data_IF_183106578378
#
_entry.id   IF_183106578378
#
_cell.length_a   1.000
_cell.length_b   1.000
_cell.length_c   1.000
_cell.angle_alpha   90.00
_cell.angle_beta   90.00
_cell.angle_gamma   90.00
#
_symmetry.space_group_name_H-M   'P 1'
#
loop_
_entity.id
_entity.type
_entity.pdbx_description
1 polymer ?
#
# COMPACT_ATOMS: atom_id res chain seq x y z
N UNK A 1 -15.07 -1.28 22.00
CA UNK A 1 -14.14 -0.65 23.02
C UNK A 1 -12.50 -0.78 22.71
N UNK A 2 -11.33 -0.09 22.14
CA UNK A 2 -10.32 0.01 21.80
C UNK A 2 -9.50 -0.81 22.88
N UNK A 3 -8.20 -1.35 22.62
CA UNK A 3 -7.39 -1.56 23.33
C UNK A 3 -5.77 -1.07 22.99
N UNK A 4 -5.51 -0.30 23.72
CA UNK A 4 -4.33 0.55 23.15
C UNK A 4 -3.17 0.50 24.11
N UNK A 5 -1.89 0.15 24.05
CA UNK A 5 -1.00 -0.01 24.48
C UNK A 5 -0.48 1.24 25.38
N UNK A 6 -0.36 1.05 26.92
CA UNK A 6 0.20 2.49 27.32
C UNK A 6 1.36 3.08 26.61
N UNK A 7 2.09 2.52 26.13
CA UNK A 7 3.42 2.65 25.47
C UNK A 7 2.93 3.31 23.76
N UNK A 8 2.04 2.88 23.76
CA UNK A 8 1.48 3.87 22.60
C UNK A 8 1.52 4.93 22.26
N UNK A 9 1.69 5.71 21.50
CA UNK A 9 1.11 7.47 21.16
C UNK A 9 -0.30 7.58 20.34
N UNK A 10 -1.44 8.06 20.76
CA UNK A 10 -2.21 8.42 19.44
C UNK A 10 -2.64 9.88 20.09
N UNK A 11 -2.58 10.77 18.63
CA UNK A 11 -2.93 12.43 18.84
C UNK A 11 -4.34 12.61 19.43
N UNK A 12 -4.53 13.16 20.35
CA UNK A 12 -5.83 13.53 20.77
C UNK A 12 -7.17 14.02 19.79
N UNK A 13 -6.72 14.53 18.59
CA UNK A 13 -7.51 14.95 17.35
C UNK A 13 -7.73 13.27 16.05
N UNK A 14 -7.11 12.33 16.67
CA UNK A 14 -6.90 11.06 16.05
C UNK A 14 -8.09 10.44 16.17
N UNK A 15 -8.72 10.05 14.95
CA UNK A 15 -10.21 9.20 15.45
C UNK A 15 -10.39 8.09 15.15
N UNK A 16 -10.45 7.32 15.70
CA UNK A 16 -10.51 5.63 16.36
C UNK A 16 -11.99 5.48 15.80
N UNK A 17 -12.08 4.41 15.45
CA UNK A 17 -13.51 3.55 15.05
C UNK A 17 -13.41 2.78 16.54
N UNK A 18 -14.07 1.68 16.13
CA UNK A 18 -14.19 0.55 17.55
C UNK A 18 -13.24 -0.50 17.77
N UNK A 19 -13.58 -1.44 18.40
CA UNK A 19 -12.52 -2.49 18.55
C UNK A 19 -10.94 -2.88 17.93
N UNK A 20 -10.13 -1.29 17.77
CA UNK A 20 -8.86 -1.94 17.17
C UNK A 20 -8.14 -1.86 18.22
N UNK A 21 -6.90 -2.81 18.11
CA UNK A 21 -6.01 -3.34 18.98
C UNK A 21 -4.48 -2.05 18.65
N UNK A 22 -3.73 -1.34 19.49
CA UNK A 22 -2.82 -0.66 18.99
C UNK A 22 -1.60 -1.20 19.87
N UNK A 23 -0.79 -1.59 19.26
CA UNK A 23 0.37 -1.87 20.28
C UNK A 23 1.20 -1.61 20.85
N UNK A 24 2.62 -1.99 21.34
CA UNK A 24 3.91 -0.74 21.90
C UNK A 24 4.30 -0.44 20.97
N UNK A 25 4.86 0.90 21.09
CA UNK A 25 5.87 1.69 19.93
C UNK A 25 5.07 2.45 18.92
N UNK A 26 3.36 1.99 18.79
CA UNK A 26 3.04 2.57 18.31
C UNK A 26 2.23 4.17 18.14
N UNK A 27 2.55 4.83 16.75
CA UNK A 27 2.33 6.13 16.84
C UNK A 27 1.06 6.78 15.97
N UNK A 28 0.29 6.97 16.29
CA UNK A 28 -0.81 7.78 15.48
C UNK A 28 -0.88 9.12 15.72
N UNK A 29 -0.85 10.10 14.40
CA UNK A 29 -0.81 11.19 14.24
C UNK A 29 -2.09 11.57 14.04
N UNK A 30 -2.12 13.19 14.60
CA UNK A 30 -2.90 14.32 13.94
C UNK A 30 -3.56 13.93 12.30
N UNK A 31 -5.06 14.44 12.49
CA UNK A 31 -5.72 14.26 10.88
C UNK A 31 -5.67 13.06 10.13
N UNK A 32 -5.75 11.82 11.72
CA UNK A 32 -6.10 10.57 11.09
C UNK A 32 -7.57 10.02 11.59
N UNK A 33 -7.32 9.28 10.47
CA UNK A 33 -8.77 8.58 10.25
C UNK A 33 -8.40 6.72 10.50
N UNK A 34 -9.11 6.08 11.64
CA UNK A 34 -8.68 4.76 11.58
C UNK A 34 -10.27 3.90 12.03
N UNK A 35 -10.43 3.31 10.94
CA UNK A 35 -11.96 2.62 10.93
C UNK A 35 -11.92 1.60 12.41
N UNK A 36 -13.04 0.51 12.51
CA UNK A 36 -12.90 -0.77 13.00
C UNK A 36 -11.89 -1.80 12.72
N UNK A 37 -12.07 -2.76 13.87
CA UNK A 37 -11.39 -3.78 13.82
C UNK A 37 -9.60 -3.88 13.39
N UNK A 38 -9.40 -2.79 13.23
CA UNK A 38 -7.83 -2.62 12.76
C UNK A 38 -6.82 -3.45 14.34
N UNK A 39 -5.97 -3.93 13.57
CA UNK A 39 -4.71 -4.51 14.04
C UNK A 39 -3.63 -3.58 13.95
N UNK A 40 -2.67 -3.04 14.73
CA UNK A 40 -1.62 -2.15 14.71
C UNK A 40 -0.40 -3.25 15.37
N UNK A 41 0.01 -3.90 15.15
CA UNK A 41 1.04 -4.69 15.95
C UNK A 41 2.26 -3.22 16.16
N UNK A 42 3.44 -3.79 17.09
CA UNK A 42 4.21 -2.86 17.50
C UNK A 42 4.93 -1.87 16.68
N UNK A 43 5.15 -0.96 17.02
CA UNK A 43 6.12 0.21 15.84
C UNK A 43 5.96 0.43 14.82
N UNK A 44 4.29 0.23 14.56
CA UNK A 44 3.48 0.98 13.32
C UNK A 44 3.32 2.39 13.23
N UNK A 45 3.32 3.22 12.52
CA UNK A 45 3.25 4.62 12.07
C UNK A 45 2.34 4.84 11.21
N UNK A 46 1.41 5.54 11.57
CA UNK A 46 0.30 6.30 11.10
C UNK A 46 0.56 7.49 11.19
N UNK A 47 0.78 8.56 10.06
CA UNK A 47 0.83 10.26 9.68
C UNK A 47 0.08 10.85 9.20
N UNK A 48 -0.04 11.77 9.17
CA UNK A 48 -1.39 12.97 9.25
C UNK A 48 -1.38 12.60 7.48
N UNK A 49 -3.20 12.26 7.73
CA UNK A 49 -3.87 12.36 5.99
C UNK A 49 -3.78 11.22 6.26
N UNK A 50 -3.69 10.30 7.06
CA UNK A 50 -4.34 8.60 6.69
C UNK A 50 -5.68 8.38 6.40
N UNK A 51 -6.25 7.82 5.62
CA UNK A 51 -7.85 7.73 6.19
C UNK A 51 -7.36 6.06 5.86
N UNK A 52 -8.10 5.31 7.33
CA UNK A 52 -7.75 4.09 7.05
C UNK A 52 -9.37 3.16 7.08
N UNK A 53 -9.41 2.28 6.23
CA UNK A 53 -11.05 1.22 6.35
C UNK A 53 -11.00 0.76 7.63
N UNK A 54 -11.49 -0.93 7.28
CA UNK A 54 -11.71 -1.98 8.81
C UNK A 54 -10.87 -3.26 8.88
N UNK A 55 -10.79 -3.75 9.42
CA UNK A 55 -9.81 -5.02 9.42
C UNK A 55 -8.82 -5.20 9.23
N UNK A 56 -8.01 -4.00 8.89
CA UNK A 56 -6.68 -4.03 8.59
C UNK A 56 -5.51 -4.80 9.58
N UNK A 57 -4.76 -5.30 8.78
CA UNK A 57 -3.68 -6.10 10.23
C UNK A 57 -2.51 -5.15 9.61
N UNK A 58 -2.13 -4.33 9.85
CA UNK A 58 -0.12 -3.80 10.24
C UNK A 58 0.85 -4.27 11.04
N UNK A 59 1.80 -4.68 10.20
CA UNK A 59 2.88 -5.38 10.60
C UNK A 59 4.05 -4.58 11.51
N UNK A 60 5.07 -4.90 12.26
CA UNK A 60 6.23 -4.32 12.56
C UNK A 60 6.67 -3.38 11.99
N UNK A 61 6.88 -2.08 12.28
CA UNK A 61 7.88 -0.82 10.98
C UNK A 61 6.92 -0.73 10.08
N UNK A 62 5.67 -0.93 9.46
CA UNK A 62 4.66 -0.15 8.83
C UNK A 62 4.33 1.15 8.95
N UNK A 63 4.75 2.31 8.38
CA UNK A 63 4.65 3.23 7.77
C UNK A 63 3.67 3.81 7.06
N UNK A 64 2.80 4.47 7.32
CA UNK A 64 1.60 4.64 6.69
C UNK A 64 1.16 6.33 6.28
N UNK A 65 0.71 6.54 5.10
CA UNK A 65 0.89 8.18 4.65
C UNK A 65 1.90 9.27 5.30
N UNK A 66 3.11 8.53 4.82
CA UNK A 66 4.41 9.14 5.00
C UNK A 66 4.50 10.58 3.78
N UNK A 67 5.28 11.32 4.26
CA UNK A 67 5.71 12.37 3.78
C UNK A 67 6.12 12.36 2.27
N UNK A 68 5.44 12.43 0.98
CA UNK A 68 5.79 12.10 -0.26
C UNK A 68 7.78 12.83 -0.25
N UNK A 69 8.52 11.50 -0.54
CA UNK A 69 9.57 11.61 -1.16
C UNK A 69 10.24 11.97 -2.74
N UNK A 70 9.02 13.89 -3.23
CA UNK A 70 9.20 14.41 -4.39
C UNK A 70 9.49 15.79 -3.63
N UNK A 71 10.38 15.93 -4.47
CA UNK A 71 10.58 17.72 -4.42
C UNK A 71 10.15 18.71 -4.88
N UNK A 72 8.74 18.51 -5.45
CA UNK A 72 7.94 19.08 -5.48
C UNK A 72 6.89 19.29 -4.31
N UNK A 73 7.11 18.24 -3.20
CA UNK A 73 5.90 18.46 -2.37
C UNK A 73 6.60 19.93 -1.33
N UNK A 74 5.35 20.43 -0.95
CA UNK A 74 5.39 21.94 -0.55
C UNK A 74 5.17 21.93 0.95
N UNK A 75 4.27 20.47 1.30
CA UNK A 75 3.54 20.45 2.60
C UNK A 75 2.01 20.66 2.17
N UNK A 76 1.50 20.36 1.22
CA UNK A 76 0.50 20.73 0.60
C UNK A 76 -0.45 19.18 1.67
N UNK A 77 -1.86 19.83 1.81
CA UNK A 77 -3.00 18.73 2.37
C UNK A 77 -3.76 17.56 1.56
N UNK A 78 -2.49 16.71 2.04
CA UNK A 78 -3.19 15.08 1.00
C UNK A 78 -3.32 14.31 1.77
N UNK A 79 -3.71 13.23 1.22
CA UNK A 79 -4.57 11.65 1.87
C UNK A 79 -3.50 10.34 1.48
N UNK A 80 -3.68 9.85 2.40
CA UNK A 80 -3.44 8.23 2.12
C UNK A 80 -4.52 7.81 2.83
N UNK A 81 -5.34 6.99 1.36
CA UNK A 81 -6.66 5.98 1.66
C UNK A 81 -6.34 4.53 1.71
N UNK A 82 -6.57 3.94 2.65
CA UNK A 82 -6.50 2.16 2.89
C UNK A 82 -7.82 1.81 3.14
N UNK A 83 -8.60 1.07 2.15
CA UNK A 83 -9.49 0.04 2.40
C UNK A 83 -9.23 -0.72 3.38
N UNK A 84 -10.48 -2.10 3.34
CA UNK A 84 -10.39 -2.99 4.18
C UNK A 84 -9.96 -3.84 3.90
N UNK A 85 -9.90 -4.72 5.02
CA UNK A 85 -9.33 -6.42 4.83
C UNK A 85 -7.93 -6.26 4.40
N UNK A 86 -6.69 -5.62 4.76
CA UNK A 86 -5.96 -5.42 4.01
C UNK A 86 -4.52 -6.44 5.15
N UNK A 87 -3.59 -6.71 4.56
CA UNK A 87 -2.30 -7.29 5.10
C UNK A 87 -1.20 -6.32 4.55
N UNK A 88 -0.47 -6.12 6.17
CA UNK A 88 0.34 -4.27 5.45
C UNK A 88 1.70 -5.11 6.46
N UNK A 89 2.45 -6.12 5.62
CA UNK A 89 3.27 -6.62 6.18
C UNK A 89 4.66 -5.70 6.58
N UNK A 90 5.83 -6.28 7.30
CA UNK A 90 6.72 -5.51 8.15
C UNK A 90 7.81 -4.23 7.42
N UNK A 91 7.80 -3.32 7.80
CA UNK A 91 8.51 -1.79 6.66
C UNK A 91 7.89 -1.99 5.52
N UNK A 92 6.92 -2.33 5.42
CA UNK A 92 5.88 -1.43 4.39
C UNK A 92 5.98 -0.07 4.60
N UNK A 93 5.95 0.92 3.52
CA UNK A 93 5.76 2.01 3.33
C UNK A 93 4.48 3.07 2.51
N UNK A 94 4.10 3.55 3.03
CA UNK A 94 3.00 4.13 1.84
C UNK A 94 2.94 5.40 1.63
N UNK A 95 3.06 6.49 0.95
CA UNK A 95 3.53 7.83 1.06
C UNK A 95 2.01 8.41 0.91
N UNK A 96 1.98 9.60 1.47
CA UNK A 96 0.72 10.53 0.59
C UNK A 96 0.63 10.76 -0.17
N UNK A 97 -0.27 11.58 -1.00
CA UNK A 97 -0.49 12.09 -2.18
C UNK A 97 0.45 13.50 -2.48
N UNK A 98 0.66 14.11 -3.31
CA UNK A 98 0.95 15.50 -3.66
C UNK A 98 0.10 15.84 -4.21
N UNK A 99 0.49 17.64 -4.96
CA UNK A 99 -0.38 18.40 -5.11
C UNK A 99 -1.37 17.35 -6.77
N UNK A 100 -0.52 16.71 -6.92
CA UNK A 100 -0.97 16.04 -8.62
C UNK A 100 -1.95 15.48 -8.22
N UNK A 101 -2.38 14.66 -7.47
CA UNK A 101 -3.57 13.72 -7.52
C UNK A 101 -4.42 13.97 -6.14
N UNK A 102 -3.96 14.56 -5.02
CA UNK A 102 -4.04 14.88 -4.09
C UNK A 102 -3.97 13.93 -2.79
N UNK A 103 -4.02 12.63 -3.39
CA UNK A 103 -4.03 11.62 -2.24
C UNK A 103 -3.54 9.97 -3.06
N UNK A 104 -2.57 9.10 -1.95
CA UNK A 104 -2.72 7.61 -2.88
C UNK A 104 -3.43 6.79 -2.37
N UNK A 105 -4.05 6.20 -3.28
CA UNK A 105 -4.90 4.71 -2.69
C UNK A 105 -4.52 3.25 -3.12
N UNK A 106 -4.86 2.58 -1.58
CA UNK A 106 -5.01 1.25 -1.30
C UNK A 106 -6.29 0.75 -1.43
N UNK A 107 -6.66 -0.27 -1.92
CA UNK A 107 -8.31 -0.75 -2.06
C UNK A 107 -8.17 -1.84 -1.14
N UNK A 108 -8.94 -3.09 -1.29
CA UNK A 108 -9.01 -3.89 -0.08
C UNK A 108 -8.55 -5.38 -0.15
N UNK A 109 -8.38 -5.69 0.62
CA UNK A 109 -8.59 -7.54 0.87
C UNK A 109 -7.16 -7.48 -0.17
N UNK A 110 -5.86 -6.53 0.39
CA UNK A 110 -5.00 -6.92 -0.68
C UNK A 110 -3.28 -7.51 0.78
N UNK A 111 -2.58 -8.28 -0.25
CA UNK A 111 -1.43 -8.64 0.89
C UNK A 111 -0.20 -7.46 0.07
N UNK A 112 0.34 -6.84 0.96
CA UNK A 112 1.43 -6.04 0.84
C UNK A 112 2.56 -6.80 1.92
N UNK A 113 3.75 -7.33 1.12
CA UNK A 113 4.51 -8.06 1.68
C UNK A 113 5.67 -7.41 2.11
N UNK A 114 6.31 -7.94 2.93
CA UNK A 114 8.03 -7.61 3.57
C UNK A 114 8.58 -6.07 2.80
N UNK A 115 8.53 -4.76 3.49
CA UNK A 115 9.37 -3.56 2.47
C UNK A 115 8.76 -2.93 1.40
N UNK A 116 7.88 -3.47 1.00
CA UNK A 116 7.03 -2.93 -0.07
C UNK A 116 7.06 -1.20 -0.28
N UNK A 117 7.34 -1.00 -1.42
CA UNK A 117 7.36 0.58 -1.26
C UNK A 117 5.99 1.00 -2.28
N UNK A 118 5.33 2.06 -1.71
CA UNK A 118 4.11 2.41 -2.54
C UNK A 118 4.55 4.14 -2.39
N UNK A 119 4.89 5.21 -3.59
CA UNK A 119 4.73 5.85 -3.74
C UNK A 119 3.84 6.63 -3.46
N UNK A 120 3.76 8.38 -3.76
CA UNK A 120 2.95 9.28 -3.51
C UNK A 120 1.89 8.63 -5.17
N UNK A 121 0.64 9.80 -4.85
CA UNK A 121 -0.23 9.43 -6.11
C UNK A 121 -0.69 7.93 -6.53
N UNK A 122 -0.05 7.00 -6.07
CA UNK A 122 0.16 5.94 -7.18
C UNK A 122 -1.64 5.35 -6.15
N UNK A 123 -2.50 4.50 -7.17
CA UNK A 123 -3.69 4.16 -6.74
C UNK A 123 -3.66 2.57 -7.36
N UNK A 124 -3.60 2.06 -6.08
CA UNK A 124 -3.81 0.85 -6.07
C UNK A 124 -5.15 -0.20 -5.89
N UNK A 125 -5.80 -1.17 -6.89
CA UNK A 125 -6.60 -1.76 -6.34
C UNK A 125 -7.13 -2.85 -5.29
N UNK A 126 -7.97 -3.67 -5.47
CA UNK A 126 -8.08 -4.71 -4.33
C UNK A 126 -7.99 -6.00 -5.02
N UNK A 127 -7.95 -7.15 -3.97
CA UNK A 127 -7.20 -8.30 -4.13
C UNK A 127 -5.78 -8.54 -4.55
N UNK A 128 -5.02 -7.40 -4.48
CA UNK A 128 -3.59 -7.74 -4.74
C UNK A 128 -2.53 -8.55 -3.92
N UNK A 129 -2.10 -9.55 -4.94
CA UNK A 129 -0.52 -9.80 -4.23
C UNK A 129 0.73 -9.38 -4.42
N UNK A 130 1.13 -8.02 -3.30
CA UNK A 130 2.65 -7.74 -3.67
C UNK A 130 3.57 -7.99 -2.84
N UNK A 131 4.63 -9.17 -3.53
CA UNK A 131 5.28 -9.47 -3.37
C UNK A 131 6.93 -8.25 -2.41
N UNK A 132 8.00 -9.49 -1.90
CA UNK A 132 8.49 -8.77 -1.24
C UNK A 132 9.71 -7.47 -1.61
N UNK A 133 9.43 -6.44 -1.01
CA UNK A 133 10.95 -5.28 -1.25
C UNK A 133 10.53 -4.31 -3.08
N UNK A 134 9.00 -5.25 -3.17
CA UNK A 134 8.46 -4.40 -4.48
C UNK A 134 8.39 -3.09 -4.54
N UNK A 135 8.51 -1.76 -5.29
CA UNK A 135 8.61 -0.43 -5.46
C UNK A 135 7.86 0.10 -6.50
N UNK A 136 7.07 0.63 -6.32
CA UNK A 136 6.19 1.96 -6.75
C UNK A 136 6.45 3.07 -6.81
N UNK A 137 6.98 3.55 -8.15
CA UNK A 137 7.49 5.15 -8.34
C UNK A 137 6.22 5.61 -8.14
N UNK A 138 5.68 6.60 -7.86
CA UNK A 138 4.99 8.05 -8.11
C UNK A 138 3.78 7.73 -9.36
N UNK A 139 2.36 7.60 -9.21
CA UNK A 139 1.63 7.78 -10.06
C UNK A 139 1.29 6.47 -10.67
N UNK A 140 1.95 5.47 -10.14
CA UNK A 140 1.49 3.98 -10.89
C UNK A 140 0.33 3.70 -10.22
N UNK A 141 -0.82 2.84 -11.23
CA UNK A 141 -2.15 2.36 -10.91
C UNK A 141 -1.73 1.09 -11.53
N UNK A 142 -2.33 0.66 -10.71
CA UNK A 142 -2.12 -0.96 -10.35
C UNK A 142 -3.96 -1.67 -10.10
N UNK A 143 -4.63 -2.26 -11.18
CA UNK A 143 -5.87 -2.98 -11.52
C UNK A 143 -6.14 -3.96 -10.31
N UNK A 144 -7.55 -3.80 -10.05
CA UNK A 144 -7.34 -5.23 -9.21
C UNK A 144 -7.21 -6.83 -9.76
N UNK A 145 -6.72 -7.82 -8.79
CA UNK A 145 -6.42 -8.88 -8.26
C UNK A 145 -4.84 -9.16 -9.21
N UNK A 146 -3.70 -8.03 -9.43
CA UNK A 146 -3.04 -8.41 -10.17
C UNK A 146 -1.85 -8.88 -8.73
N UNK A 147 -0.83 -9.97 -9.56
CA UNK A 147 -0.07 -10.56 -8.60
C UNK A 147 1.14 -10.07 -9.22
N UNK A 148 2.21 -9.03 -8.28
CA UNK A 148 3.65 -9.03 -8.70
C UNK A 148 4.15 -9.29 -7.33
N UNK A 149 5.60 -9.88 -7.97
CA UNK A 149 5.80 -11.08 -7.40
C UNK A 149 7.49 -9.60 -6.76
N UNK A 150 8.37 -10.58 -5.88
CA UNK A 150 9.20 -10.08 -5.05
C UNK A 150 10.13 -8.95 -6.13
N UNK A 151 10.68 -8.21 -5.47
CA UNK A 151 11.96 -7.32 -6.20
C UNK A 151 10.96 -6.70 -7.16
N UNK A 152 10.36 -6.26 -7.87
CA UNK A 152 9.70 -5.61 -9.01
C UNK A 152 10.38 -4.20 -8.81
N UNK A 153 10.36 -3.37 -9.82
CA UNK A 153 11.07 -2.02 -9.83
C UNK A 153 9.89 -1.44 -10.75
N UNK A 154 9.15 -0.55 -10.67
CA UNK A 154 7.63 -0.30 -11.45
C UNK A 154 7.88 1.45 -11.29
N UNK A 155 8.21 1.98 -12.67
CA UNK A 155 8.76 3.43 -13.21
C UNK A 155 7.55 4.21 -12.77
N UNK A 156 7.71 5.36 -12.43
CA UNK A 156 6.54 6.12 -12.51
C UNK A 156 5.33 6.69 -13.90
N UNK A 157 4.37 6.48 -13.41
CA UNK A 157 3.33 6.67 -14.56
C UNK A 157 2.81 5.44 -15.34
N UNK A 158 3.35 4.34 -15.20
CA UNK A 158 3.04 2.57 -15.67
C UNK A 158 1.68 2.59 -14.61
N UNK A 159 0.65 1.81 -15.41
CA UNK A 159 -0.69 1.13 -15.18
C UNK A 159 0.04 -0.25 -15.57
N UNK A 160 -0.34 -1.16 -14.92
CA UNK A 160 -0.39 -2.48 -14.57
C UNK A 160 -2.01 -3.26 -14.46
N UNK A 161 -2.32 -3.79 -15.29
CA UNK A 161 -3.53 -4.29 -15.55
C UNK A 161 -4.19 -5.45 -14.79
N UNK A 162 -5.19 -5.66 -14.59
CA UNK A 162 -5.66 -6.43 -13.58
C UNK A 162 -5.51 -8.25 -13.90
N UNK A 163 -5.13 -8.86 -13.17
CA UNK A 163 -5.12 -10.69 -12.93
C UNK A 163 -3.47 -10.29 -13.65
N UNK A 164 -2.66 -9.82 -13.95
CA UNK A 164 -1.82 -10.14 -14.58
C UNK A 164 -0.82 -11.00 -13.57
N UNK A 165 0.11 -11.43 -13.96
CA UNK A 165 0.88 -12.05 -12.86
C UNK A 165 2.19 -11.50 -13.27
N UNK A 166 3.92 -10.48 -12.98
CA UNK A 166 4.59 -9.90 -12.89
C UNK A 166 5.78 -10.96 -11.98
N UNK A 167 6.69 -11.80 -12.63
CA UNK A 167 7.75 -12.24 -12.34
C UNK A 167 8.51 -11.45 -11.37
N UNK A 168 9.18 -12.07 -10.57
CA UNK A 168 10.61 -11.54 -9.27
C UNK A 168 11.36 -10.96 -10.30
N UNK A 169 11.87 -9.91 -9.37
CA UNK A 169 13.05 -9.01 -10.24
C UNK A 169 13.16 -8.41 -11.28
N UNK A 170 11.82 -8.18 -11.79
CA UNK A 170 11.42 -7.26 -13.38
C UNK A 170 11.62 -6.11 -12.79
N UNK A 171 12.23 -5.13 -14.08
CA UNK A 171 11.81 -4.08 -13.72
C UNK A 171 11.34 -3.45 -15.25
N UNK A 172 10.42 -2.28 -14.87
CA UNK A 172 10.16 -1.93 -16.43
C UNK A 172 9.35 -0.19 -16.17
N UNK A 173 9.18 0.06 -17.43
CA UNK A 173 8.66 2.17 -17.42
C UNK A 173 7.56 1.80 -18.62
N UNK A 174 6.44 0.43 -18.86
CA UNK A 174 5.91 0.81 -19.03
C UNK A 174 5.02 -0.02 -19.02
N UNK A 175 3.10 -0.16 -19.66
CA UNK A 175 1.93 -0.79 -19.06
C UNK A 175 2.10 -1.77 -19.15
N UNK A 176 1.42 -2.47 -18.71
CA UNK A 176 1.13 -4.08 -18.78
C UNK A 176 0.07 -4.58 -18.89
N UNK A 177 -0.36 -4.95 -19.97
CA UNK A 177 -1.85 -5.50 -20.02
C UNK A 177 -2.57 -6.42 -19.63
N UNK A 178 -3.22 -6.69 -19.29
CA UNK A 178 -4.10 -7.62 -18.62
C UNK A 178 -4.44 -9.32 -18.98
N UNK A 179 -3.97 -9.99 -17.84
CA UNK A 179 -4.82 -11.18 -17.90
C UNK A 179 -3.19 -12.24 -18.66
N UNK A 180 -1.95 -11.42 -18.46
CA UNK A 180 -0.86 -11.83 -18.70
C UNK A 180 0.23 -12.64 -17.53
N UNK A 181 1.29 -12.90 -17.68
CA UNK A 181 2.48 -13.16 -17.80
C UNK A 181 3.42 -12.29 -17.95
N UNK A 182 3.80 -11.70 -17.25
CA UNK A 182 5.09 -10.75 -17.58
C UNK A 182 6.53 -10.89 -17.25
N UNK A 183 7.60 -10.95 -17.64
CA UNK A 183 8.60 -11.38 -16.97
C UNK A 183 10.23 -11.26 -17.45
N UNK A 184 10.88 -11.56 -17.49
CA UNK A 184 12.28 -11.61 -17.88
C UNK A 184 13.25 -10.44 -17.69
N UNK A 185 14.31 -9.66 -18.29
CA UNK A 185 15.35 -8.53 -18.49
C UNK A 185 15.49 -8.44 -20.08
N UNK A 186 14.94 -7.28 -20.95
CA UNK A 186 13.87 -6.30 -20.20
C UNK A 186 12.73 -7.00 -20.14
N UNK A 187 11.89 -6.28 -19.51
CA UNK A 187 10.64 -7.26 -19.19
C UNK A 187 10.12 -7.14 -20.08
N UNK A 188 9.19 -8.40 -20.77
CA UNK A 188 7.96 -8.77 -22.09
C UNK A 188 7.19 -9.50 -21.45
N UNK A 189 6.31 -10.11 -22.32
CA UNK A 189 5.06 -10.91 -22.55
C UNK A 189 5.60 -12.22 -22.47
N UNK A 190 5.44 -12.89 -21.38
CA UNK A 190 5.73 -14.44 -21.24
C UNK A 190 4.40 -15.39 -21.80
N UNK A 191 3.15 -15.33 -21.47
CA UNK A 191 2.48 -16.02 -22.10
C UNK A 191 1.47 -15.35 -20.82
N UNK A 192 -0.07 -16.06 -21.27
CA UNK A 192 -1.24 -16.26 -20.43
C UNK A 192 -1.47 -16.26 -19.07
N UNK A 193 -1.82 -15.73 -18.57
CA UNK A 193 -1.74 -16.11 -17.31
C UNK A 193 -2.87 -17.06 -16.40
N UNK A 194 -3.16 -18.51 -17.36
CA UNK A 194 -3.97 -19.19 -17.21
C UNK A 194 -4.51 -19.84 -15.89
N UNK A 195 -2.85 -19.88 -14.70
CA UNK A 195 -3.37 -20.60 -13.62
C UNK A 195 -3.56 -19.35 -12.86
N UNK A 196 -3.72 -17.94 -12.83
CA UNK A 196 -4.39 -17.04 -12.05
C UNK A 196 -5.68 -16.98 -12.57
N UNK A 197 -6.19 -16.82 -13.53
CA UNK A 197 -7.43 -16.76 -14.39
C UNK A 197 -8.15 -18.29 -13.93
N UNK A 198 -7.74 -19.03 -13.78
CA UNK A 198 -8.68 -20.64 -13.35
C UNK A 198 -8.91 -20.88 -11.60
N UNK A 199 -8.23 -19.81 -11.03
CA UNK A 199 -8.16 -19.53 -9.50
C UNK A 199 -9.12 -18.53 -8.95
N UNK A 200 -9.62 -17.89 -9.84
CA UNK A 200 -10.33 -16.51 -8.96
C UNK A 200 -11.61 -16.57 -9.80
#
# INVERSE_FOLDING_TARGET
>A
MNQISPLAFVHPEAKLGDNNIIGPFCYIDKDTVLGDNNVLQNSVTIHVGARIGNNNEFFPGASISTKPQDLKFKGEQTTCEVGDNNSIRENVTISRGTASKGKTVVGSNNLLMETVHVAHDCVLGSGLIIGNSTKFAGEVVVDDNAIVSANVLVHQFCHIAGYVMIQGGCRFSQDIPPYIIAGKEPTRYCSINLIGLRRR
#
